data_IF_683594896131
#
_entry.id   IF_683594896131
#
_cell.length_a   1.000
_cell.length_b   1.000
_cell.length_c   1.000
_cell.angle_alpha   90.00
_cell.angle_beta   90.00
_cell.angle_gamma   90.00
#
_symmetry.space_group_name_H-M   'P 1'
#
loop_
_entity.id
_entity.type
_entity.pdbx_description
1 polymer ?
#
# COMPACT_ATOMS: atom_id res chain seq x y z
N UNK A 1 18.98 63.08 17.89
CA UNK A 1 18.48 62.43 16.89
C UNK A 1 18.56 60.85 17.72
N UNK A 2 17.47 60.65 17.45
CA UNK A 2 16.91 59.39 17.87
C UNK A 2 16.90 58.04 17.09
N UNK A 3 17.65 57.15 16.70
CA UNK A 3 17.54 56.03 16.00
C UNK A 3 16.83 55.37 15.97
N UNK A 4 15.49 54.77 15.44
CA UNK A 4 14.85 53.63 15.60
C UNK A 4 15.01 52.21 14.36
N UNK A 5 15.61 51.17 15.41
CA UNK A 5 16.12 50.20 14.92
C UNK A 5 14.65 49.23 14.54
N UNK A 6 14.31 48.96 13.43
CA UNK A 6 13.31 48.43 13.39
C UNK A 6 13.70 46.68 13.44
N UNK A 7 13.74 45.97 14.10
CA UNK A 7 13.91 44.40 14.64
C UNK A 7 12.46 43.81 13.08
N UNK A 8 12.89 43.25 12.23
CA UNK A 8 11.84 42.45 11.45
C UNK A 8 12.41 41.03 12.29
N UNK A 9 11.37 40.53 12.63
CA UNK A 9 11.04 39.08 13.11
C UNK A 9 10.97 38.10 12.21
N UNK A 10 11.39 37.44 11.25
CA UNK A 10 11.11 36.64 10.24
C UNK A 10 10.51 34.99 11.12
N UNK A 11 9.18 34.80 11.15
CA UNK A 11 8.65 33.94 11.39
C UNK A 11 9.05 32.73 10.21
N UNK A 12 9.68 31.59 10.41
CA UNK A 12 10.06 30.52 9.52
C UNK A 12 8.85 29.98 10.23
N UNK A 13 7.68 29.27 9.51
CA UNK A 13 6.62 28.60 8.74
C UNK A 13 7.12 27.56 8.63
N UNK A 14 7.64 26.60 9.26
CA UNK A 14 8.18 24.87 9.10
C UNK A 14 6.71 24.36 9.01
N UNK A 15 6.49 24.18 8.17
CA UNK A 15 5.72 23.29 7.64
C UNK A 15 6.33 21.87 7.19
N UNK A 16 5.91 20.53 8.61
CA UNK A 16 6.07 19.84 8.16
C UNK A 16 5.04 18.93 7.62
N UNK A 17 5.38 18.54 6.30
CA UNK A 17 4.04 18.32 5.86
C UNK A 17 4.26 16.38 6.60
N UNK A 18 3.88 16.05 7.56
CA UNK A 18 3.47 15.08 8.16
C UNK A 18 2.52 14.13 7.12
N UNK A 19 3.55 13.04 6.93
CA UNK A 19 2.61 12.06 5.88
C UNK A 19 1.82 11.57 7.15
N UNK A 20 0.73 11.37 7.48
CA UNK A 20 -0.05 10.68 7.79
C UNK A 20 -0.74 9.86 7.28
N UNK A 21 0.39 8.43 8.10
CA UNK A 21 0.15 7.08 8.02
C UNK A 21 -1.29 6.32 8.49
N UNK A 22 -2.46 6.74 7.75
CA UNK A 22 -3.97 6.73 8.40
C UNK A 22 -4.38 5.56 8.04
N UNK A 23 -3.62 4.52 8.12
CA UNK A 23 -4.48 3.12 8.51
C UNK A 23 -4.39 2.92 9.64
N UNK A 24 -5.64 3.06 10.09
CA UNK A 24 -6.21 2.40 11.62
C UNK A 24 -5.75 0.79 12.04
N UNK A 25 -4.49 0.70 13.03
CA UNK A 25 -4.18 -0.15 13.64
C UNK A 25 -4.85 -1.96 13.57
N UNK A 26 -3.95 -2.76 12.26
CA UNK A 26 -4.93 -3.84 12.34
C UNK A 26 -5.57 -3.68 11.14
N UNK A 27 -5.72 -2.97 10.26
CA UNK A 27 -6.27 -3.00 8.71
C UNK A 27 -5.35 -3.40 7.58
N UNK A 28 -5.72 -4.31 6.77
CA UNK A 28 -5.15 -3.84 5.94
C UNK A 28 -5.36 -3.11 4.95
N UNK A 29 -3.91 -2.23 4.17
CA UNK A 29 -4.28 -1.28 3.36
C UNK A 29 -3.18 -1.77 1.72
N UNK A 30 -3.87 -1.64 0.80
CA UNK A 30 -3.29 -1.75 0.03
C UNK A 30 -3.21 -0.18 -0.95
N UNK A 31 -2.16 -0.13 -1.80
CA UNK A 31 -1.89 1.07 -3.05
C UNK A 31 -1.69 0.71 -4.11
N UNK A 32 -1.58 1.66 -4.87
CA UNK A 32 -1.55 1.84 -6.68
C UNK A 32 -1.24 2.84 -7.09
N UNK A 33 0.27 3.01 -7.51
CA UNK A 33 0.14 4.33 -7.76
C UNK A 33 0.83 4.20 -10.11
N UNK A 34 0.10 5.03 -10.52
CA UNK A 34 0.80 4.84 -11.81
C UNK A 34 1.38 5.88 -12.46
N UNK A 35 3.06 5.90 -13.23
CA UNK A 35 3.66 7.11 -13.05
C UNK A 35 4.07 6.55 -14.56
N UNK A 36 3.20 7.08 -15.62
CA UNK A 36 3.61 6.65 -17.30
C UNK A 36 3.50 5.58 -17.29
N UNK A 37 4.50 4.50 -17.94
CA UNK A 37 4.61 3.49 -18.48
C UNK A 37 4.79 2.56 -16.95
N UNK A 38 4.96 2.91 -15.80
CA UNK A 38 5.21 2.29 -14.68
C UNK A 38 4.31 2.10 -13.88
N UNK A 39 3.72 0.54 -13.28
CA UNK A 39 2.38 0.60 -11.87
C UNK A 39 3.41 0.06 -10.91
N UNK A 40 3.22 0.95 -10.23
CA UNK A 40 3.69 0.34 -8.53
C UNK A 40 2.30 -0.50 -7.46
N UNK A 41 2.25 -1.11 -7.03
CA UNK A 41 1.57 -2.06 -6.01
C UNK A 41 2.15 -2.21 -5.13
N UNK A 42 0.88 -1.78 -3.79
CA UNK A 42 1.59 -2.52 -2.51
C UNK A 42 0.54 -3.29 -1.60
N UNK A 43 1.11 -3.66 -0.64
CA UNK A 43 0.10 -4.97 0.42
C UNK A 43 1.06 -4.18 1.66
N UNK A 44 0.27 -3.93 2.65
CA UNK A 44 0.40 -3.86 4.04
C UNK A 44 -0.38 -4.71 4.68
N UNK A 45 -0.07 -5.72 5.15
CA UNK A 45 -1.23 -6.74 5.89
C UNK A 45 -0.24 -6.89 7.24
N UNK A 46 -0.91 -5.95 8.13
CA UNK A 46 -0.49 -6.46 9.98
C UNK A 46 -0.98 -7.79 10.08
N UNK A 47 -0.31 -8.44 11.47
CA UNK A 47 -0.58 -9.68 11.84
C UNK A 47 -2.15 -9.90 12.27
N UNK A 48 -2.40 -8.69 12.93
CA UNK A 48 -3.55 -8.83 13.92
C UNK A 48 -4.41 -8.62 12.37
N UNK A 49 -4.38 -8.45 11.51
CA UNK A 49 -5.56 -9.02 10.42
C UNK A 49 -5.48 -10.24 9.41
N UNK A 50 -4.73 -10.99 10.41
CA UNK A 50 -4.85 -12.17 9.48
C UNK A 50 -4.94 -13.96 10.97
N UNK A 51 -4.34 -13.17 11.73
CA UNK A 51 -4.97 -14.03 13.24
C UNK A 51 -5.24 -13.68 14.63
N UNK A 52 -5.88 -14.30 15.53
CA UNK A 52 -5.95 -14.09 16.81
C UNK A 52 -4.56 -13.85 17.57
N UNK A 53 -4.01 -15.03 17.43
CA UNK A 53 -3.13 -15.40 18.27
C UNK A 53 -1.84 -15.15 18.04
N UNK A 54 -0.53 -14.84 18.23
CA UNK A 54 0.94 -14.20 17.92
C UNK A 54 1.73 -15.69 16.88
N UNK A 55 1.64 -16.78 17.59
CA UNK A 55 1.57 -17.86 17.48
C UNK A 55 1.47 -18.33 16.05
N UNK A 56 0.00 -18.14 15.91
CA UNK A 56 -1.08 -18.11 14.30
C UNK A 56 -0.11 -17.71 13.46
N UNK A 57 -0.39 -16.48 13.55
CA UNK A 57 -0.14 -15.17 12.85
C UNK A 57 1.46 -15.16 12.44
N UNK A 58 2.26 -15.43 12.87
CA UNK A 58 3.19 -15.77 12.72
C UNK A 58 3.39 -16.87 11.86
N UNK A 59 2.96 -18.08 11.60
CA UNK A 59 3.24 -19.18 10.92
C UNK A 59 2.27 -18.79 9.89
N UNK A 60 0.99 -17.46 9.68
CA UNK A 60 0.28 -17.07 8.54
C UNK A 60 1.30 -16.71 7.54
N UNK A 61 1.99 -15.38 8.35
CA UNK A 61 2.63 -14.37 8.05
C UNK A 61 3.81 -15.32 6.72
N UNK A 62 4.27 -16.37 7.19
CA UNK A 62 5.22 -16.97 6.50
C UNK A 62 4.89 -17.37 5.22
N UNK A 63 3.62 -18.24 5.07
CA UNK A 63 2.96 -18.82 4.68
C UNK A 63 2.71 -17.47 3.18
N UNK A 64 2.05 -16.32 3.63
CA UNK A 64 1.63 -15.01 2.58
C UNK A 64 2.50 -14.63 2.39
N UNK A 65 4.47 -15.22 3.34
CA UNK A 65 5.18 -13.83 2.38
C UNK A 65 5.33 -14.96 1.27
N UNK A 66 5.50 -15.86 1.40
CA UNK A 66 5.75 -16.94 0.21
C UNK A 66 4.78 -17.30 -1.34
N UNK A 67 3.38 -17.09 -0.79
CA UNK A 67 2.56 -16.69 -1.75
C UNK A 67 2.67 -15.67 -2.33
N UNK A 68 2.77 -14.01 -1.84
CA UNK A 68 2.71 -12.95 -2.12
C UNK A 68 4.00 -12.84 -3.19
N UNK A 69 4.90 -13.67 -3.51
CA UNK A 69 6.02 -13.36 -4.32
C UNK A 69 5.05 -13.78 -5.75
N UNK A 70 4.16 -14.77 -5.70
CA UNK A 70 3.75 -14.52 -6.97
C UNK A 70 2.58 -13.28 -7.24
N UNK A 71 2.65 -12.13 -7.65
CA UNK A 71 1.71 -11.44 -7.80
C UNK A 71 0.69 -11.59 -8.09
N UNK A 72 0.22 -12.85 -8.92
CA UNK A 72 -1.38 -13.15 -9.36
C UNK A 72 -1.97 -13.30 -8.30
N UNK A 73 -1.65 -13.79 -7.06
CA UNK A 73 -1.99 -13.66 -5.22
C UNK A 73 -3.03 -12.72 -4.71
N UNK A 74 -2.20 -11.60 -5.40
CA UNK A 74 -2.69 -10.16 -4.62
C UNK A 74 -3.48 -9.37 -5.58
N UNK A 75 -3.05 -9.45 -7.12
CA UNK A 75 -4.09 -8.02 -8.02
C UNK A 75 -4.02 -9.19 -9.10
N UNK A 76 -4.62 -8.99 -10.31
CA UNK A 76 -5.09 -9.22 -11.40
C UNK A 76 -4.77 -8.02 -12.34
N UNK A 77 -4.30 -7.59 -13.05
CA UNK A 77 -4.35 -6.49 -14.03
C UNK A 77 -4.68 -6.95 -15.25
N UNK A 78 -5.05 -5.92 -16.04
CA UNK A 78 -5.42 -6.20 -17.52
C UNK A 78 -4.88 -6.45 -18.55
N UNK A 79 -4.95 -7.36 -19.40
CA UNK A 79 -4.42 -8.30 -19.90
C UNK A 79 -3.72 -7.43 -20.77
N UNK A 80 -4.59 -6.55 -21.31
CA UNK A 80 -4.46 -5.54 -22.85
C UNK A 80 -2.84 -4.22 -22.84
N UNK A 81 -3.26 -4.11 -20.75
CA UNK A 81 -1.95 -3.06 -20.61
C UNK A 81 -0.63 -3.77 -20.98
N UNK A 82 -0.77 -5.19 -21.04
CA UNK A 82 0.63 -5.53 -21.39
C UNK A 82 1.48 -5.26 -20.57
N UNK A 83 1.71 -5.62 -19.37
CA UNK A 83 2.46 -5.30 -18.08
C UNK A 83 3.38 -6.48 -18.20
N UNK A 84 4.36 -5.89 -17.66
CA UNK A 84 5.32 -7.31 -17.04
C UNK A 84 6.37 -6.80 -15.57
N UNK A 85 6.00 -7.68 -14.96
CA UNK A 85 6.64 -7.40 -13.33
C UNK A 85 8.17 -7.17 -13.59
N UNK A 86 9.26 -5.91 -12.97
CA UNK A 86 9.91 -5.65 -13.23
C UNK A 86 10.62 -5.86 -11.69
N UNK A 87 10.41 -5.84 -11.07
CA UNK A 87 10.38 -5.83 -9.60
C UNK A 87 9.25 -6.40 -8.31
N UNK A 88 9.87 -7.33 -7.36
CA UNK A 88 9.15 -7.89 -6.59
C UNK A 88 9.91 -8.00 -5.18
N UNK A 89 9.01 -7.36 -4.01
CA UNK A 89 9.69 -7.45 -2.73
C UNK A 89 8.50 -7.33 -1.96
N UNK A 90 9.43 -8.80 -0.76
CA UNK A 90 7.89 -8.85 0.44
C UNK A 90 8.78 -9.43 1.56
N UNK A 91 8.32 -8.30 2.53
CA UNK A 91 9.38 -7.94 3.80
C UNK A 91 8.73 -8.47 4.74
N UNK A 92 9.05 -9.68 5.68
CA UNK A 92 7.92 -9.92 7.01
C UNK A 92 8.98 -9.02 7.99
N UNK A 93 8.10 -8.19 8.75
CA UNK A 93 8.27 -7.61 10.25
C UNK A 93 8.36 -8.43 11.33
N UNK A 94 9.31 -8.26 12.11
CA UNK A 94 8.84 -8.52 13.41
C UNK A 94 8.06 -7.97 14.47
N UNK A 95 7.48 -7.24 14.16
CA UNK A 95 7.45 -6.57 15.15
C UNK A 95 8.54 -5.61 15.97
N UNK A 96 8.60 -3.50 15.87
CA UNK A 96 9.45 -3.10 17.10
C UNK A 96 8.68 -2.30 17.62
N UNK A 97 8.89 -1.22 18.62
CA UNK A 97 8.50 -0.34 19.36
C UNK A 97 7.21 0.18 18.54
N UNK A 98 7.64 0.93 17.50
CA UNK A 98 6.48 1.71 16.35
C UNK A 98 5.90 0.84 15.39
N UNK A 99 6.12 -0.16 15.21
CA UNK A 99 5.32 -1.09 14.05
C UNK A 99 4.74 -2.42 14.41
N UNK A 100 3.77 -3.14 14.81
CA UNK A 100 3.33 -4.54 14.83
C UNK A 100 4.19 -5.44 13.84
N UNK A 101 4.02 -6.67 14.03
CA UNK A 101 5.03 -7.73 13.67
C UNK A 101 3.88 -7.76 11.78
N UNK A 102 3.82 -7.87 10.97
CA UNK A 102 3.25 -7.77 9.17
C UNK A 102 4.13 -8.49 8.20
N UNK A 103 3.32 -8.41 7.01
CA UNK A 103 4.31 -7.92 5.84
C UNK A 103 4.19 -6.58 4.92
N UNK A 104 4.99 -6.23 4.31
CA UNK A 104 5.17 -5.07 3.14
C UNK A 104 5.51 -5.99 1.94
N UNK A 105 4.47 -5.73 1.19
CA UNK A 105 5.02 -6.17 0.02
C UNK A 105 4.64 -5.13 -1.43
N UNK A 106 5.54 -5.28 -2.50
CA UNK A 106 5.48 -4.27 -3.29
C UNK A 106 6.04 -4.37 -4.48
N UNK A 107 5.46 -4.60 -5.75
CA UNK A 107 5.71 -5.29 -7.12
C UNK A 107 5.66 -3.61 -8.06
N UNK A 108 6.65 -3.66 -8.97
CA UNK A 108 6.54 -2.72 -9.59
C UNK A 108 6.55 -3.32 -10.95
N UNK A 109 6.12 -2.82 -12.39
CA UNK A 109 5.75 -3.49 -13.33
C UNK A 109 5.86 -2.42 -14.68
N UNK A 110 6.05 -2.61 -15.47
CA UNK A 110 6.30 -2.02 -16.72
C UNK A 110 4.99 -2.07 -17.19
N UNK A 111 4.54 -1.55 -18.19
CA UNK A 111 3.57 -1.59 -19.16
C UNK A 111 3.68 -0.92 -20.19
N UNK A 112 2.88 -1.71 -21.43
CA UNK A 112 2.95 -1.63 -22.73
C UNK A 112 2.30 -0.57 -23.13
N UNK A 113 0.78 -0.74 -22.52
CA UNK A 113 -0.34 -0.26 -23.15
C UNK A 113 -0.61 0.86 -21.76
N UNK A 114 -0.18 1.89 -20.56
CA UNK A 114 -0.55 1.78 -19.29
C UNK A 114 -1.58 2.51 -18.79
N UNK A 115 -2.64 3.12 -20.71
CA UNK A 115 -3.67 3.49 -20.68
C UNK A 115 -4.83 2.71 -20.10
N UNK A 116 -4.58 1.57 -21.01
CA UNK A 116 -5.82 0.48 -20.55
C UNK A 116 -5.90 -0.05 -18.66
N UNK A 117 -5.00 0.18 -17.93
CA UNK A 117 -4.99 0.08 -16.36
C UNK A 117 -6.23 1.40 -16.13
N UNK A 118 -6.96 0.99 -16.49
CA UNK A 118 -8.41 1.59 -15.28
C UNK A 118 -9.09 0.58 -14.41
N UNK A 119 -8.61 -0.12 -13.76
CA UNK A 119 -9.27 -1.24 -12.65
C UNK A 119 -8.32 -2.60 -12.48
N UNK A 120 -7.97 -2.64 -11.82
CA UNK A 120 -7.07 -3.79 -11.04
C UNK A 120 -7.86 -4.79 -10.13
N UNK A 121 -7.99 -6.07 -10.52
CA UNK A 121 -8.75 -6.85 -9.44
C UNK A 121 -7.57 -7.20 -8.15
N UNK A 122 -8.45 -6.87 -6.99
CA UNK A 122 -7.37 -7.39 -5.88
C UNK A 122 -8.03 -8.60 -5.05
N UNK A 123 -7.08 -9.52 -6.09
CA UNK A 123 -7.26 -11.38 -5.18
C UNK A 123 -6.69 -11.39 -3.74
N UNK A 124 -6.03 -10.04 -3.54
CA UNK A 124 -5.50 -10.29 -1.73
C UNK A 124 -6.63 -10.68 -0.92
N UNK A 125 -7.90 -10.10 -1.31
CA UNK A 125 -9.11 -10.21 -0.03
C UNK A 125 -9.19 -11.52 -0.11
N UNK A 126 -9.11 -12.86 -1.07
CA UNK A 126 -9.67 -14.00 -0.93
C UNK A 126 -8.55 -14.71 -0.74
N UNK A 127 -7.50 -14.32 -0.66
CA UNK A 127 -6.25 -15.07 -0.04
C UNK A 127 -6.02 -15.19 1.40
N UNK A 128 -6.60 -13.57 1.60
CA UNK A 128 -6.48 -13.42 3.36
C UNK A 128 -7.74 -13.87 4.08
N UNK A 129 -8.73 -14.12 3.16
CA UNK A 129 -9.92 -14.18 3.55
C UNK A 129 -10.76 -13.00 4.44
N UNK A 130 -10.60 -11.89 4.13
CA UNK A 130 -11.07 -10.66 4.81
C UNK A 130 -12.25 -10.11 3.81
N UNK A 131 -12.97 -9.16 4.43
CA UNK A 131 -14.06 -8.81 3.96
C UNK A 131 -13.96 -7.40 2.88
N UNK A 132 -12.82 -6.78 3.60
CA UNK A 132 -12.10 -5.56 2.87
C UNK A 132 -10.98 -5.26 3.26
N UNK A 133 -10.66 -4.18 2.63
CA UNK A 133 -9.31 -3.55 2.23
C UNK A 133 -9.04 -2.10 2.40
N UNK A 134 -8.46 -1.43 3.15
CA UNK A 134 -7.93 -0.26 2.51
C UNK A 134 -7.42 0.33 1.50
N UNK A 135 -7.80 1.24 0.46
CA UNK A 135 -7.02 1.58 -0.41
C UNK A 135 -6.76 2.94 -1.05
N UNK A 136 -5.58 2.81 -1.18
CA UNK A 136 -4.52 3.97 -1.63
C UNK A 136 -4.55 4.20 -3.36
N UNK A 137 -5.09 4.85 -3.85
CA UNK A 137 -4.84 5.74 -5.59
C UNK A 137 -3.76 6.96 -5.45
N UNK A 138 -3.42 6.85 -6.67
CA UNK A 138 -2.39 7.96 -6.72
C UNK A 138 -2.41 8.54 -8.91
N UNK A 139 -3.14 8.85 -9.43
CA UNK A 139 -4.34 10.21 -8.55
C UNK A 139 -5.54 9.20 -8.17
N UNK A 140 -6.01 9.86 -7.66
CA UNK A 140 -7.56 8.84 -7.07
C UNK A 140 -7.74 9.01 -5.26
N UNK A 141 -7.15 8.93 -5.03
CA UNK A 141 -7.32 9.48 -3.22
C UNK A 141 -7.42 7.71 -2.37
N UNK A 142 -8.03 8.11 -1.22
CA UNK A 142 -8.23 6.48 -0.54
C UNK A 142 -9.76 6.27 -0.76
N UNK A 143 -10.42 5.34 -0.02
CA UNK A 143 -11.23 4.10 -0.53
C UNK A 143 -11.58 2.93 -0.07
N UNK A 144 -12.39 1.76 0.31
CA UNK A 144 -12.64 0.64 0.84
C UNK A 144 -12.97 -0.01 0.06
N UNK A 145 -12.43 -1.08 -0.48
CA UNK A 145 -12.55 -2.19 -1.59
C UNK A 145 -13.11 -3.29 -0.66
N UNK A 146 -14.33 -3.75 -1.15
CA UNK A 146 -14.95 -5.30 -0.39
C UNK A 146 -14.70 -6.43 -1.35
N UNK A 147 -14.87 -7.52 -0.60
CA UNK A 147 -14.63 -8.92 -1.33
C UNK A 147 -15.23 -9.10 -2.24
N UNK A 148 -16.84 -8.74 -2.24
CA UNK A 148 -18.13 -8.76 -3.30
C UNK A 148 -17.97 -7.83 -4.64
N UNK A 149 -17.00 -7.04 -4.29
CA UNK A 149 -16.83 -6.22 -5.45
C UNK A 149 -15.25 -5.82 -5.17
N UNK A 150 -14.18 -6.58 -5.43
CA UNK A 150 -12.59 -6.66 -5.42
C UNK A 150 -11.95 -5.75 -6.44
N UNK A 151 -12.52 -4.21 -7.00
CA UNK A 151 -11.67 -3.99 -8.16
C UNK A 151 -11.41 -2.48 -7.31
N UNK A 152 -9.88 -2.00 -7.43
CA UNK A 152 -9.66 -1.05 -7.56
C UNK A 152 -9.55 -0.42 -9.13
N UNK A 153 -10.20 1.01 -9.20
CA UNK A 153 -9.78 1.69 -9.96
C UNK A 153 -9.09 2.62 -9.75
N UNK A 154 -8.33 3.04 -11.05
CA UNK A 154 -7.46 4.39 -10.91
C UNK A 154 -7.95 5.00 -12.23
#
# INVERSE_FOLDING_TARGET
>A
MKRLVTSVTALLFCCSIGWAQSGAPGRITVSAARIGANLLLTAEIPAAAVADTTSAANTRLQTLAVALRDVSRAFVLPEAAGCEVSEADVIRHFGNSDSGPGISAGWEFICTNPGEIQAIGVTLLSLLGVESVDALTFPGGQRVIFADNPVLAL
#
